data_IF_558382510345
#
_entry.id   IF_558382510345
#
_cell.length_a   1.000
_cell.length_b   1.000
_cell.length_c   1.000
_cell.angle_alpha   90.00
_cell.angle_beta   90.00
_cell.angle_gamma   90.00
#
_symmetry.space_group_name_H-M   'P 1'
#
loop_
_entity.id
_entity.type
_entity.pdbx_description
1 polymer ?
#
# COMPACT_ATOMS: atom_id res chain seq x y z
N UNK A 1 19.56 18.51 27.31
CA UNK A 1 19.08 19.52 26.23
C UNK A 1 20.37 19.42 25.35
N UNK A 2 20.70 19.02 24.44
CA UNK A 2 21.68 19.21 23.84
C UNK A 2 21.41 20.00 22.31
N UNK A 3 22.41 21.05 22.63
CA UNK A 3 22.53 22.29 22.01
C UNK A 3 22.72 22.39 19.94
N UNK A 4 22.36 21.68 19.44
CA UNK A 4 22.41 21.53 18.12
C UNK A 4 21.38 20.81 17.24
N UNK A 5 21.19 21.09 16.33
CA UNK A 5 19.64 19.96 15.23
C UNK A 5 20.79 19.37 14.46
N UNK A 6 21.61 18.55 15.22
CA UNK A 6 22.20 17.41 14.93
C UNK A 6 21.22 16.14 15.29
N UNK A 7 21.49 15.54 14.51
CA UNK A 7 20.86 14.42 14.03
C UNK A 7 21.43 12.92 14.71
N UNK A 8 20.52 12.06 15.41
CA UNK A 8 20.75 11.29 15.92
C UNK A 8 21.37 9.94 15.05
N UNK A 9 23.02 9.65 14.60
CA UNK A 9 23.54 8.90 14.20
C UNK A 9 22.57 7.64 13.93
N UNK A 10 22.20 7.20 14.92
CA UNK A 10 21.81 5.64 15.43
C UNK A 10 20.39 5.53 14.69
N UNK A 11 19.35 6.69 14.82
CA UNK A 11 18.41 6.90 14.33
C UNK A 11 18.62 6.97 12.53
N UNK A 12 19.38 7.78 11.78
CA UNK A 12 20.23 8.05 10.58
C UNK A 12 20.30 6.41 9.87
N UNK A 13 21.36 5.61 10.53
CA UNK A 13 21.44 4.16 10.15
C UNK A 13 19.92 3.69 10.29
N UNK A 14 19.60 3.62 11.51
CA UNK A 14 17.83 2.66 10.99
C UNK A 14 17.02 3.33 9.78
N UNK A 15 17.08 4.39 9.65
CA UNK A 15 16.25 4.99 8.87
C UNK A 15 16.21 4.97 7.34
N UNK A 16 17.64 5.02 6.81
CA UNK A 16 18.56 4.57 5.95
C UNK A 16 18.21 3.07 5.61
N UNK A 17 18.51 1.94 6.53
CA UNK A 17 18.02 0.77 6.27
C UNK A 17 16.72 0.41 6.11
N UNK A 18 15.87 1.08 6.21
CA UNK A 18 14.32 0.67 6.09
C UNK A 18 14.16 1.56 5.24
N UNK A 19 14.71 2.60 4.65
CA UNK A 19 14.70 3.29 3.12
C UNK A 19 15.22 2.17 1.66
N UNK A 20 16.10 1.53 2.80
CA UNK A 20 16.77 0.87 1.31
C UNK A 20 16.46 -0.25 0.84
N UNK A 21 15.81 -1.27 2.62
CA UNK A 21 15.07 -2.47 2.11
C UNK A 21 13.70 -1.79 1.30
N UNK A 22 12.94 -0.97 1.65
CA UNK A 22 12.21 -0.21 0.73
C UNK A 22 12.18 -0.23 -0.90
N UNK A 23 13.21 0.59 -1.22
CA UNK A 23 13.85 0.81 -2.21
C UNK A 23 14.14 -0.62 -3.27
N UNK A 24 14.87 -1.40 -2.57
CA UNK A 24 15.17 -3.03 -2.64
C UNK A 24 14.31 -3.18 -3.25
N UNK A 25 13.05 -3.41 -2.63
CA UNK A 25 11.72 -4.50 -2.65
C UNK A 25 10.51 -3.13 -3.12
N UNK A 26 10.18 -2.22 -3.98
CA UNK A 26 8.70 -1.33 -4.13
C UNK A 26 8.07 -2.43 -4.01
N UNK A 27 7.81 -2.98 -4.55
CA UNK A 27 6.55 -4.07 -4.94
C UNK A 27 6.55 -5.01 -4.93
N UNK A 28 5.82 -6.34 -4.06
CA UNK A 28 5.85 -7.86 -4.17
C UNK A 28 6.38 -8.42 -5.71
N UNK A 29 7.03 -8.75 -5.71
CA UNK A 29 7.52 -9.50 -7.54
C UNK A 29 8.76 -8.84 -7.82
N UNK A 30 9.07 -7.41 -7.28
CA UNK A 30 10.26 -6.96 -7.66
C UNK A 30 11.43 -6.69 -6.84
N UNK A 31 12.44 -7.05 -7.24
CA UNK A 31 14.00 -7.33 -6.19
C UNK A 31 14.99 -6.37 -7.24
N UNK A 32 15.23 -5.27 -7.10
CA UNK A 32 16.45 -4.66 -7.23
C UNK A 32 17.71 -4.89 -7.04
N UNK A 33 18.74 -4.61 -7.98
CA UNK A 33 19.82 -4.83 -7.77
C UNK A 33 20.66 -4.17 -6.11
N UNK A 34 21.64 -4.47 -5.31
CA UNK A 34 21.90 -3.98 -3.76
C UNK A 34 22.15 -2.56 -4.35
N UNK A 35 23.21 -2.41 -5.13
CA UNK A 35 24.28 -0.99 -5.25
C UNK A 35 22.97 -0.01 -6.21
N UNK A 36 21.96 -0.17 -7.22
CA UNK A 36 20.80 0.64 -7.56
C UNK A 36 20.24 1.17 -6.13
N UNK A 37 19.44 0.43 -5.46
CA UNK A 37 18.76 0.05 -4.27
C UNK A 37 19.26 1.39 -2.96
N UNK A 38 20.92 1.20 -2.72
CA UNK A 38 21.68 2.13 -2.02
C UNK A 38 22.15 3.38 -2.42
N UNK A 39 22.11 3.68 -4.29
CA UNK A 39 22.61 4.59 -4.89
C UNK A 39 21.33 5.52 -4.50
N UNK A 40 20.09 4.71 -4.88
CA UNK A 40 18.92 5.39 -4.78
C UNK A 40 18.53 5.56 -2.82
N UNK A 41 19.07 4.76 -2.82
CA UNK A 41 18.22 5.63 -0.86
C UNK A 41 19.21 6.44 -0.66
N UNK A 42 20.77 6.68 -0.94
CA UNK A 42 21.54 8.20 -0.42
C UNK A 42 21.24 9.18 -1.43
N UNK A 43 20.87 9.45 -2.61
CA UNK A 43 20.35 9.98 -3.28
C UNK A 43 18.79 10.51 -3.17
N UNK A 44 18.16 9.74 -2.14
CA UNK A 44 16.64 10.41 -1.35
C UNK A 44 17.27 10.82 -0.33
N UNK A 45 18.20 10.58 0.61
CA UNK A 45 18.83 11.21 1.69
C UNK A 45 19.08 12.33 1.08
N UNK A 46 20.36 12.29 -0.13
CA UNK A 46 20.88 13.65 0.26
C UNK A 46 20.04 14.80 -0.28
N UNK A 47 18.70 14.78 -1.02
CA UNK A 47 18.07 15.27 -1.61
C UNK A 47 16.96 16.25 -0.37
N UNK A 48 16.61 14.90 0.54
CA UNK A 48 15.87 15.70 1.85
C UNK A 48 16.59 16.34 2.40
N UNK A 49 17.92 16.48 2.61
CA UNK A 49 18.83 17.05 3.46
C UNK A 49 18.64 18.24 2.95
N UNK A 50 18.78 18.82 1.71
CA UNK A 50 19.24 19.56 0.96
C UNK A 50 17.87 20.03 1.03
N UNK A 51 16.94 19.79 0.97
CA UNK A 51 15.78 20.40 0.60
C UNK A 51 14.92 21.28 2.37
N UNK A 52 15.44 20.66 3.71
CA UNK A 52 15.29 21.21 4.80
C UNK A 52 15.69 22.08 5.10
N UNK A 53 15.61 23.32 4.81
CA UNK A 53 16.08 24.38 5.68
C UNK A 53 16.04 24.94 6.80
N UNK A 54 15.06 24.17 7.78
CA UNK A 54 14.94 23.46 9.05
C UNK A 54 14.35 22.39 9.38
N UNK A 55 15.45 21.41 10.36
CA UNK A 55 15.00 20.27 10.45
C UNK A 55 13.55 19.38 10.62
N UNK A 56 12.98 18.68 9.92
CA UNK A 56 11.73 18.43 9.85
C UNK A 56 11.26 17.70 11.38
N UNK A 57 10.23 16.87 11.85
CA UNK A 57 10.20 15.87 12.76
C UNK A 57 10.64 14.37 12.53
N UNK A 58 11.13 13.62 13.34
CA UNK A 58 11.82 12.57 12.94
C UNK A 58 10.70 11.21 11.67
N UNK A 59 9.57 11.63 12.18
CA UNK A 59 8.51 11.08 11.86
C UNK A 59 7.87 11.68 9.97
N UNK A 60 8.10 12.73 10.21
CA UNK A 60 8.24 13.42 8.99
C UNK A 60 8.88 13.15 7.54
N UNK A 61 10.43 13.40 8.36
CA UNK A 61 11.49 12.88 7.64
C UNK A 61 11.25 11.46 6.96
N UNK A 62 11.18 10.70 8.02
CA UNK A 62 11.01 9.10 8.09
C UNK A 62 9.73 8.42 6.87
N UNK A 63 8.97 9.25 7.07
CA UNK A 63 7.81 9.41 6.12
C UNK A 63 8.34 9.53 4.53
N UNK A 64 8.93 10.78 4.03
CA UNK A 64 9.31 11.33 2.73
C UNK A 64 10.16 10.68 2.40
N UNK A 65 11.41 9.73 3.24
CA UNK A 65 11.94 9.13 2.68
C UNK A 65 11.78 7.70 2.54
N UNK A 66 10.61 7.38 2.97
CA UNK A 66 9.93 5.75 2.73
C UNK A 66 9.02 5.91 1.43
N UNK A 67 8.09 7.19 1.52
CA UNK A 67 7.67 7.53 -0.01
C UNK A 67 8.54 7.66 -1.18
N UNK A 68 9.55 8.55 -0.78
CA UNK A 68 10.65 8.72 -2.21
C UNK A 68 10.94 7.18 -2.55
N UNK A 69 11.34 6.84 -1.52
CA UNK A 69 11.78 5.14 -1.92
C UNK A 69 10.72 4.25 -2.27
N UNK A 70 9.58 4.46 -1.97
CA UNK A 70 8.65 3.67 -2.35
C UNK A 70 8.76 3.65 -4.39
N UNK A 71 8.27 5.75 -4.57
CA UNK A 71 8.03 5.95 -6.11
C UNK A 71 8.78 5.60 -7.02
N UNK A 72 9.82 6.57 -6.14
CA UNK A 72 11.19 6.38 -7.22
C UNK A 72 11.71 5.30 -7.59
N UNK A 73 11.53 4.18 -6.80
CA UNK A 73 11.82 2.74 -7.22
C UNK A 73 11.14 1.98 -8.04
N UNK A 74 10.14 2.31 -7.99
CA UNK A 74 9.05 2.07 -9.05
C UNK A 74 9.11 2.67 -10.18
N UNK A 75 9.61 3.62 -10.57
CA UNK A 75 9.98 4.72 -11.44
C UNK A 75 10.88 4.19 -12.43
N UNK A 76 11.84 3.98 -12.04
CA UNK A 76 13.14 3.70 -12.39
C UNK A 76 12.96 2.13 -12.59
N UNK A 77 12.45 1.17 -12.12
CA UNK A 77 12.05 -0.33 -12.62
C UNK A 77 11.87 -0.04 -14.26
N UNK A 78 10.25 0.95 -13.84
CA UNK A 78 9.36 0.64 -15.34
C UNK A 78 10.45 1.66 -16.57
N UNK A 79 11.19 2.51 -15.82
CA UNK A 79 11.90 3.11 -17.09
C UNK A 79 13.11 2.04 -17.74
N UNK A 80 13.33 1.31 -16.60
CA UNK A 80 14.59 0.82 -17.41
C UNK A 80 13.99 -0.63 -18.03
N UNK A 81 12.57 -0.64 -17.78
CA UNK A 81 11.68 -2.19 -18.33
C UNK A 81 12.02 -1.63 -19.49
N UNK A 82 11.26 -0.19 -19.86
CA UNK A 82 11.02 0.32 -21.51
C UNK A 82 11.98 0.85 -22.11
N UNK A 83 13.63 1.18 -21.55
CA UNK A 83 14.92 1.18 -21.97
C UNK A 83 15.20 -0.22 -22.31
N UNK A 84 15.15 -1.02 -22.02
CA UNK A 84 15.70 -2.50 -22.35
C UNK A 84 14.62 -3.27 -23.17
N UNK A 85 13.51 -2.86 -23.15
CA UNK A 85 12.26 -3.87 -23.66
C UNK A 85 12.04 -5.05 -23.04
N UNK A 86 12.42 -4.90 -21.62
CA UNK A 86 12.21 -6.52 -21.17
C UNK A 86 11.37 -5.85 -19.53
N UNK A 87 9.94 -6.42 -19.81
CA UNK A 87 9.27 -6.77 -18.81
C UNK A 87 9.78 -7.69 -17.44
N UNK A 88 10.50 -8.61 -17.89
CA UNK A 88 11.32 -9.53 -16.56
C UNK A 88 12.31 -8.32 -16.00
N UNK A 89 12.76 -7.40 -16.57
CA UNK A 89 14.11 -6.55 -15.41
C UNK A 89 13.38 -6.42 -14.06
N UNK A 90 13.98 -6.59 -13.14
CA UNK A 90 14.42 -6.41 -11.75
C UNK A 90 13.01 -7.00 -11.28
N UNK A 91 12.20 -8.62 -12.15
CA UNK A 91 11.28 -9.25 -11.46
C UNK A 91 12.32 -10.10 -10.60
N UNK A 92 11.45 -10.51 -9.63
CA UNK A 92 12.19 -11.10 -8.30
C UNK A 92 11.76 -12.67 -8.96
N UNK A 93 12.97 -13.31 -8.84
CA UNK A 93 13.18 -14.44 -8.79
C UNK A 93 12.28 -15.59 -8.46
N UNK A 94 12.39 -15.07 -7.00
CA UNK A 94 11.60 -15.96 -6.37
C UNK A 94 10.30 -15.92 -5.86
N UNK A 95 9.52 -14.95 -6.81
CA UNK A 95 7.99 -15.11 -7.18
C UNK A 95 7.72 -15.80 -8.43
N UNK A 96 6.33 -16.58 -7.39
CA UNK A 96 6.32 -17.77 -8.46
C UNK A 96 4.44 -17.72 -8.40
N UNK A 97 3.97 -16.65 -7.87
CA UNK A 97 2.51 -16.29 -8.20
C UNK A 97 1.99 -16.10 -9.85
N UNK A 98 3.05 -16.34 -10.56
CA UNK A 98 2.62 -16.20 -11.98
C UNK A 98 3.75 -16.77 -12.85
N UNK A 99 3.61 -17.24 -14.20
CA UNK A 99 4.81 -17.41 -15.31
C UNK A 99 5.74 -16.55 -15.19
N UNK A 100 5.52 -15.07 -15.41
CA UNK A 100 6.12 -13.85 -16.40
C UNK A 100 5.19 -12.64 -15.80
N UNK A 101 6.09 -11.72 -16.00
CA UNK A 101 5.41 -10.58 -15.99
C UNK A 101 5.20 -9.89 -17.83
N UNK A 102 4.07 -9.35 -17.96
CA UNK A 102 3.44 -9.08 -18.99
C UNK A 102 3.92 -7.59 -19.18
N UNK A 103 3.89 -7.29 -20.66
CA UNK A 103 4.32 -5.51 -20.85
C UNK A 103 3.38 -4.91 -20.49
N UNK A 104 3.66 -4.01 -19.65
CA UNK A 104 2.80 -3.31 -18.87
C UNK A 104 2.05 -1.93 -20.07
N UNK A 105 3.07 -2.06 -20.60
CA UNK A 105 2.85 -0.51 -22.13
C UNK A 105 2.22 -1.52 -23.10
N UNK A 106 2.34 -2.36 -23.44
CA UNK A 106 1.09 -2.78 -24.17
C UNK A 106 -0.24 -3.10 -23.69
N UNK A 107 -0.25 -3.40 -22.27
CA UNK A 107 -1.46 -3.50 -21.81
C UNK A 107 -2.12 -1.90 -21.54
N UNK A 108 -1.76 -1.04 -21.28
CA UNK A 108 -1.98 0.40 -21.17
C UNK A 108 -2.32 0.90 -23.06
N UNK A 109 -1.76 0.35 -23.90
CA UNK A 109 -1.73 0.95 -25.27
C UNK A 109 -3.14 1.21 -25.86
N UNK A 110 -3.86 2.34 -26.00
CA UNK A 110 -5.09 2.29 -26.38
C UNK A 110 -5.06 2.38 -27.95
N UNK A 111 -6.03 1.67 -28.62
CA UNK A 111 -5.95 1.64 -29.60
C UNK A 111 -7.56 2.30 -30.00
N UNK A 112 -7.20 2.60 -31.20
CA UNK A 112 -9.28 2.95 -31.77
C UNK A 112 -10.42 2.45 -31.30
N UNK A 113 -10.36 1.04 -30.58
CA UNK A 113 -11.36 0.47 -30.40
C UNK A 113 -11.27 0.47 -28.38
N UNK A 114 -10.55 0.81 -28.14
CA UNK A 114 -10.04 0.65 -26.13
C UNK A 114 -8.63 0.00 -26.54
N UNK A 115 -8.57 -0.60 -25.46
CA UNK A 115 -7.66 -1.49 -24.61
C UNK A 115 -8.12 -2.84 -25.13
N UNK A 116 -7.11 -3.23 -26.52
CA UNK A 116 -7.22 -4.28 -27.10
C UNK A 116 -5.92 -5.06 -27.37
N UNK A 117 -4.52 -5.06 -27.19
CA UNK A 117 -3.69 -5.98 -27.03
C UNK A 117 -3.63 -7.46 -26.91
N UNK A 118 -2.90 -8.37 -27.45
CA UNK A 118 -3.09 -9.08 -26.87
C UNK A 118 -2.30 -9.69 -25.74
N UNK A 119 -1.83 -8.98 -24.88
CA UNK A 119 -1.07 -8.79 -23.68
C UNK A 119 -2.89 -8.95 -22.78
N UNK A 120 -3.62 -8.72 -23.17
CA UNK A 120 -5.20 -8.81 -22.01
C UNK A 120 -5.38 -10.42 -22.50
N UNK A 121 -5.43 -10.73 -23.46
CA UNK A 121 -5.61 -12.43 -23.43
C UNK A 121 -4.76 -13.08 -22.49
N UNK A 122 -3.38 -12.74 -22.22
CA UNK A 122 -2.47 -13.64 -21.03
C UNK A 122 -2.59 -12.87 -19.71
N UNK A 123 -3.40 -11.85 -19.41
CA UNK A 123 -3.81 -11.62 -18.10
C UNK A 123 -5.16 -12.26 -17.17
N UNK A 124 -5.45 -12.58 -17.77
CA UNK A 124 -6.82 -13.34 -17.39
C UNK A 124 -6.04 -14.36 -16.82
N UNK A 125 -5.45 -15.32 -17.18
CA UNK A 125 -4.79 -16.41 -16.35
C UNK A 125 -4.01 -15.99 -15.27
N UNK A 126 -3.35 -14.84 -15.34
CA UNK A 126 -2.69 -14.26 -14.02
C UNK A 126 -3.58 -13.85 -13.09
N UNK A 127 -4.71 -13.12 -13.31
CA UNK A 127 -5.77 -12.56 -12.39
C UNK A 127 -6.68 -13.59 -12.34
N UNK A 128 -6.97 -14.20 -12.52
CA UNK A 128 -8.28 -15.66 -12.47
C UNK A 128 -8.20 -16.39 -10.74
N UNK A 129 -6.40 -16.92 -10.35
CA UNK A 129 -6.78 -17.39 -9.51
C UNK A 129 -6.39 -16.68 -8.25
N UNK A 130 -6.13 -15.13 -8.39
CA UNK A 130 -6.27 -14.19 -7.19
C UNK A 130 -7.99 -13.88 -6.99
N UNK A 131 -8.37 -13.33 -8.26
CA UNK A 131 -9.87 -13.23 -8.56
C UNK A 131 -10.49 -13.98 -7.36
N UNK A 132 -10.57 -15.17 -8.10
CA UNK A 132 -11.83 -16.54 -7.75
C UNK A 132 -11.40 -16.80 -6.35
N UNK A 133 -10.24 -16.86 -5.90
CA UNK A 133 -9.65 -17.46 -4.24
C UNK A 133 -10.39 -16.19 -3.49
N UNK A 134 -10.45 -14.81 -3.63
CA UNK A 134 -11.05 -13.61 -3.22
C UNK A 134 -13.04 -14.32 -2.99
N UNK A 135 -13.27 -14.14 -4.39
CA UNK A 135 -14.69 -14.30 -4.32
C UNK A 135 -15.10 -15.92 -3.74
N UNK A 136 -14.48 -16.43 -3.64
CA UNK A 136 -15.19 -17.86 -2.87
C UNK A 136 -15.02 -17.78 -1.46
N UNK A 137 -13.84 -17.47 -1.15
CA UNK A 137 -13.51 -16.53 0.22
C UNK A 137 -14.62 -15.51 0.95
N UNK A 138 -14.83 -15.27 0.00
CA UNK A 138 -16.42 -13.91 0.41
C UNK A 138 -17.43 -14.51 -0.38
N UNK A 139 -17.59 -16.41 -0.11
CA UNK A 139 -18.71 -17.15 -0.19
C UNK A 139 -19.83 -16.98 -1.34
N UNK A 140 -19.35 -16.45 -2.89
CA UNK A 140 -19.68 -16.79 -4.23
C UNK A 140 -19.59 -17.90 -4.04
N UNK A 141 -20.70 -18.31 -5.09
CA UNK A 141 -20.97 -19.43 -6.23
C UNK A 141 -20.03 -19.31 -7.01
N UNK A 142 -19.61 -20.31 -7.56
CA UNK A 142 -18.78 -20.32 -9.31
C UNK A 142 -19.55 -19.53 -10.54
N UNK A 143 -20.85 -19.53 -10.27
CA UNK A 143 -21.55 -18.87 -11.70
C UNK A 143 -20.86 -17.33 -10.95
N UNK A 144 -21.60 -17.05 -9.85
CA UNK A 144 -21.63 -15.43 -9.44
C UNK A 144 -20.44 -14.67 -9.37
N UNK A 145 -19.25 -15.81 -9.05
CA UNK A 145 -17.88 -15.79 -9.12
C UNK A 145 -17.47 -15.52 -10.60
N UNK A 146 -17.69 -15.66 -11.37
CA UNK A 146 -17.70 -15.73 -12.68
C UNK A 146 -18.14 -14.45 -13.26
N UNK A 147 -18.90 -14.19 -12.73
CA UNK A 147 -19.93 -12.80 -13.10
C UNK A 147 -19.43 -11.51 -13.06
N UNK A 148 -18.98 -11.64 -11.28
CA UNK A 148 -18.33 -10.90 -10.84
C UNK A 148 -17.06 -10.47 -11.27
N UNK A 149 -15.97 -11.84 -11.56
CA UNK A 149 -14.63 -11.61 -11.89
C UNK A 149 -14.76 -10.98 -13.16
N UNK A 150 -15.42 -11.48 -14.56
CA UNK A 150 -15.55 -10.78 -15.82
C UNK A 150 -15.51 -9.45 -15.81
N UNK A 151 -16.97 -9.10 -15.04
CA UNK A 151 -17.36 -7.54 -14.77
C UNK A 151 -16.04 -6.63 -14.35
N UNK A 152 -15.52 -7.28 -13.51
CA UNK A 152 -13.79 -6.49 -12.42
C UNK A 152 -13.10 -6.66 -13.88
N UNK A 153 -12.95 -7.64 -14.43
CA UNK A 153 -11.39 -7.26 -15.31
C UNK A 153 -11.81 -6.95 -16.30
N UNK A 154 -13.33 -6.54 -17.23
CA UNK A 154 -13.80 -5.58 -18.04
C UNK A 154 -13.71 -4.09 -17.69
N UNK A 155 -13.40 -4.01 -16.25
CA UNK A 155 -13.39 -2.73 -15.46
C UNK A 155 -11.65 -1.95 -15.08
N UNK A 156 -11.24 -3.10 -15.35
CA UNK A 156 -9.52 -2.44 -15.59
C UNK A 156 -9.28 -1.97 -16.46
N UNK A 157 -10.07 -1.98 -18.10
CA UNK A 157 -10.07 -1.35 -19.44
C UNK A 157 -11.04 0.03 -19.10
N UNK A 158 -11.91 -0.32 -18.59
CA UNK A 158 -12.73 1.29 -18.52
C UNK A 158 -12.92 2.08 -17.84
N UNK A 159 -12.64 3.45 -18.66
CA UNK A 159 -12.35 4.64 -18.20
C UNK A 159 -13.23 5.27 -17.41
N UNK A 160 -13.04 5.80 -16.40
CA UNK A 160 -13.84 6.23 -15.48
C UNK A 160 -14.32 7.77 -15.50
N UNK A 161 -15.23 7.97 -15.54
CA UNK A 161 -16.49 9.15 -16.11
C UNK A 161 -15.79 10.35 -15.84
N UNK A 162 -15.08 10.49 -14.42
CA UNK A 162 -14.53 11.70 -13.66
C UNK A 162 -13.21 12.41 -14.31
N UNK A 163 -12.42 10.81 -14.62
CA UNK A 163 -10.93 11.72 -15.74
C UNK A 163 -10.59 11.03 -16.14
N UNK A 164 -11.69 10.42 -17.19
CA UNK A 164 -11.19 9.68 -18.54
C UNK A 164 -10.49 8.69 -18.14
N UNK A 165 -9.87 7.83 -17.24
CA UNK A 165 -8.56 7.09 -16.90
C UNK A 165 -9.19 5.80 -16.60
N UNK A 166 -8.79 4.60 -17.32
CA UNK A 166 -8.79 3.20 -16.82
C UNK A 166 -8.25 2.82 -15.99
N UNK A 167 -8.42 2.03 -14.73
CA UNK A 167 -7.70 1.62 -13.92
C UNK A 167 -6.03 1.08 -14.09
N UNK A 168 -5.76 0.10 -15.59
CA UNK A 168 -4.69 -0.03 -15.99
C UNK A 168 -4.08 0.82 -16.15
N UNK A 169 -4.16 2.33 -16.50
CA UNK A 169 -3.16 3.27 -16.65
C UNK A 169 -2.68 3.92 -15.24
N UNK A 170 -3.20 3.35 -14.06
CA UNK A 170 -2.54 4.37 -13.49
C UNK A 170 -1.54 3.34 -12.26
N UNK A 171 -1.19 1.93 -12.91
CA UNK A 171 -0.24 1.53 -12.06
C UNK A 171 1.26 1.68 -13.22
N UNK A 172 1.99 1.71 -12.30
CA UNK A 172 3.74 1.89 -12.41
C UNK A 172 4.33 0.71 -13.26
N UNK A 173 4.19 0.04 -12.44
CA UNK A 173 5.42 -1.67 -12.96
C UNK A 173 4.12 -2.89 -12.85
N UNK A 174 4.29 -4.04 -13.46
CA UNK A 174 3.26 -4.91 -14.10
C UNK A 174 2.76 -5.67 -12.68
N UNK A 175 3.69 -5.85 -11.92
CA UNK A 175 3.28 -6.29 -10.27
C UNK A 175 1.95 -5.85 -9.73
N UNK A 176 1.91 -4.15 -10.07
CA UNK A 176 0.72 -3.78 -9.18
C UNK A 176 -0.46 -3.90 -9.80
N UNK A 177 -0.66 -4.97 -10.83
CA UNK A 177 -1.87 -4.81 -11.73
C UNK A 177 -2.80 -6.51 -10.65
N UNK A 178 -2.12 -7.14 -9.66
CA UNK A 178 -2.17 -7.91 -8.44
C UNK A 178 -2.93 -7.37 -7.74
N UNK A 179 -2.46 -6.51 -7.07
CA UNK A 179 -2.84 -5.92 -5.81
C UNK A 179 -4.33 -4.93 -5.67
N UNK A 180 -4.46 -4.46 -7.61
CA UNK A 180 -5.63 -3.83 -7.74
C UNK A 180 -6.27 -4.17 -8.19
N UNK A 181 -6.12 -5.43 -9.04
CA UNK A 181 -7.15 -6.14 -9.59
C UNK A 181 -8.06 -6.88 -8.05
N UNK A 182 -6.98 -7.52 -6.85
CA UNK A 182 -7.53 -7.69 -5.92
C UNK A 182 -8.72 -6.93 -4.93
N UNK A 183 -8.13 -5.76 -4.97
CA UNK A 183 -8.74 -4.71 -4.67
C UNK A 183 -10.15 -4.72 -5.02
N UNK A 184 -10.53 -3.93 -6.50
CA UNK A 184 -11.23 -4.00 -7.21
C UNK A 184 -12.39 -5.23 -6.99
N UNK A 185 -11.85 -6.15 -7.02
CA UNK A 185 -13.03 -7.67 -6.99
C UNK A 185 -12.97 -7.74 -5.22
N UNK A 186 -12.92 -6.91 -4.64
CA UNK A 186 -13.08 -6.94 -3.30
C UNK A 186 -14.48 -6.24 -2.82
N UNK A 187 -14.39 -5.40 -3.80
CA UNK A 187 -15.26 -4.26 -3.40
C UNK A 187 -16.67 -4.81 -4.06
N UNK A 188 -15.74 -5.34 -5.29
CA UNK A 188 -17.33 -5.55 -6.16
C UNK A 188 -18.51 -6.85 -5.91
N UNK A 189 -17.26 -7.79 -4.89
CA UNK A 189 -18.14 -8.26 -3.84
C UNK A 189 -18.62 -8.29 -2.98
N UNK A 190 -18.76 -6.57 -2.05
CA UNK A 190 -19.32 -6.23 -1.22
C UNK A 190 -20.60 -5.83 -1.57
N UNK A 191 -20.23 -5.42 -2.99
CA UNK A 191 -21.57 -4.76 -3.55
C UNK A 191 -22.79 -5.80 -3.85
N UNK A 192 -22.29 -6.40 -4.84
CA UNK A 192 -23.19 -7.71 -5.49
C UNK A 192 -23.26 -8.38 -4.10
N UNK A 193 -22.98 -8.45 -2.91
CA UNK A 193 -23.59 -9.17 -1.30
C UNK A 193 -25.04 -8.26 -0.91
N UNK A 194 -24.52 -6.62 -1.01
CA UNK A 194 -25.40 -5.48 -0.57
C UNK A 194 -26.67 -5.97 -1.37
N UNK A 195 -26.56 -6.35 -3.03
CA UNK A 195 -27.43 -6.01 -3.87
C UNK A 195 -28.54 -6.97 -3.85
N UNK A 196 -27.88 -8.59 -3.45
CA UNK A 196 -28.26 -9.55 -2.78
C UNK A 196 -29.34 -9.70 -1.32
N UNK A 197 -28.68 -8.93 -0.44
CA UNK A 197 -29.26 -8.72 0.47
C UNK A 197 -30.91 -7.82 0.53
N UNK A 198 -30.70 -6.70 -0.73
CA UNK A 198 -31.39 -5.76 -0.89
C UNK A 198 -32.76 -6.36 -1.55
N UNK A 199 -32.25 -7.51 -2.65
CA UNK A 199 -33.39 -8.02 -3.58
C UNK A 199 -34.29 -8.92 -2.77
N UNK A 200 -33.12 -9.67 -1.76
CA UNK A 200 -34.31 -10.60 -0.49
C UNK A 200 -34.82 -9.74 0.17
N UNK A 201 -34.90 -8.50 0.63
CA UNK A 201 -35.56 -7.59 1.44
C UNK A 201 -36.80 -6.67 0.47
N UNK A 202 -36.95 -7.24 -0.32
CA UNK A 202 -38.16 -6.63 -1.66
C UNK A 202 -39.74 -7.60 -1.35
N UNK A 203 -40.63 -7.05 -0.91
CA UNK A 203 -41.90 -7.96 -0.96
C UNK A 203 -42.39 -8.25 -2.21
N UNK A 204 -42.10 -9.74 -2.83
CA UNK A 204 -42.47 -10.30 -4.10
C UNK A 204 -42.79 -9.75 -5.58
N UNK A 205 -42.31 -8.54 -6.11
CA UNK A 205 -42.43 -8.30 -7.27
C UNK A 205 -41.09 -9.14 -8.49
N UNK A 206 -41.55 -10.20 -8.80
CA UNK A 206 -41.40 -10.60 -9.80
C UNK A 206 -40.82 -9.38 -10.79
N UNK A 207 -39.68 -8.91 -11.04
CA UNK A 207 -39.21 -8.33 -11.69
C UNK A 207 -37.70 -8.92 -11.92
N UNK A 208 -37.55 -8.86 -13.91
CA UNK A 208 -36.71 -9.53 -14.65
C UNK A 208 -35.64 -8.97 -14.28
N UNK A 209 -34.36 -10.37 -14.47
CA UNK A 209 -33.18 -10.21 -14.18
C UNK A 209 -32.43 -9.05 -15.12
N UNK A 210 -33.00 -8.96 -16.45
CA UNK A 210 -32.72 -7.87 -17.28
C UNK A 210 -33.32 -6.11 -17.54
N UNK A 211 -34.38 -6.17 -16.28
CA UNK A 211 -34.76 -4.77 -15.97
C UNK A 211 -33.55 -4.20 -14.86
N UNK A 212 -32.32 -4.94 -14.68
CA UNK A 212 -31.67 -4.10 -13.63
C UNK A 212 -30.14 -4.24 -13.64
N UNK A 213 -30.03 -5.04 -15.34
CA UNK A 213 -28.51 -4.50 -15.50
C UNK A 213 -28.63 -3.23 -16.97
N UNK A 214 -29.79 -2.85 -17.47
CA UNK A 214 -30.09 -1.74 -17.92
C UNK A 214 -30.03 -0.37 -17.19
N UNK A 215 -30.04 -0.23 -15.83
CA UNK A 215 -28.96 1.14 -15.37
C UNK A 215 -27.69 1.84 -15.36
N UNK A 216 -27.88 2.06 -16.42
CA UNK A 216 -26.53 2.77 -17.31
C UNK A 216 -26.09 3.95 -16.65
N UNK A 217 -26.54 4.18 -15.45
CA UNK A 217 -26.24 5.42 -14.78
C UNK A 217 -25.77 6.04 -13.48
N UNK A 218 -25.33 5.27 -13.26
CA UNK A 218 -24.27 4.74 -12.03
C UNK A 218 -23.03 4.76 -12.29
N UNK A 219 -22.24 6.47 -12.66
CA UNK A 219 -21.00 6.42 -12.62
C UNK A 219 -20.44 6.27 -11.38
N UNK A 220 -19.55 5.02 -11.43
CA UNK A 220 -18.19 5.07 -9.96
C UNK A 220 -18.20 5.92 -9.27
N UNK A 221 -18.77 6.66 -8.63
CA UNK A 221 -17.64 7.43 -7.41
C UNK A 221 -16.73 6.78 -6.91
N UNK A 222 -15.75 6.12 -6.98
CA UNK A 222 -14.59 5.41 -6.82
C UNK A 222 -14.37 7.06 -5.29
N UNK A 223 -14.85 6.51 -4.02
CA UNK A 223 -14.95 7.12 -2.78
C UNK A 223 -12.94 7.03 -2.58
N UNK A 224 -12.90 8.58 -1.92
CA UNK A 224 -11.57 8.37 -1.75
C UNK A 224 -10.56 7.03 -0.81
N UNK A 225 -9.32 6.92 -1.48
CA UNK A 225 -8.28 5.64 -1.33
C UNK A 225 -8.09 5.46 -0.07
N UNK A 226 -8.77 6.40 1.15
CA UNK A 226 -8.90 6.10 2.33
C UNK A 226 -9.59 5.46 3.09
N UNK A 227 -10.90 5.40 1.95
CA UNK A 227 -12.16 4.76 2.72
C UNK A 227 -12.62 3.56 2.55
N UNK A 228 -11.83 2.98 2.41
CA UNK A 228 -11.31 1.10 2.07
C UNK A 228 -12.03 0.88 3.59
N UNK A 229 -13.14 -0.30 3.73
CA UNK A 229 -13.55 -0.79 5.01
C UNK A 229 -13.10 -2.44 4.96
N UNK A 230 -12.35 -2.55 3.64
CA UNK A 230 -11.94 -4.10 4.06
C UNK A 230 -10.55 -4.06 3.58
N UNK A 231 -9.82 -2.76 3.78
CA UNK A 231 -7.92 -3.07 3.61
C UNK A 231 -7.78 -3.28 5.07
N UNK A 232 -7.26 -4.39 5.50
CA UNK A 232 -6.68 -4.49 7.17
C UNK A 232 -5.85 -3.47 7.30
N UNK A 233 -5.91 -2.80 8.53
CA UNK A 233 -4.92 -2.02 8.83
C UNK A 233 -3.04 -2.55 9.17
N UNK A 234 -3.10 -3.61 8.32
CA UNK A 234 -2.04 -4.39 8.16
C UNK A 234 -1.58 -4.20 6.63
N UNK A 235 -1.96 -3.65 5.87
CA UNK A 235 -1.49 -3.43 4.61
C UNK A 235 -1.35 -1.87 4.16
N UNK A 236 -1.58 -0.91 4.83
CA UNK A 236 -1.18 0.47 5.33
C UNK A 236 0.33 0.63 5.48
N UNK A 237 1.16 1.04 4.22
CA UNK A 237 2.98 1.73 4.57
C UNK A 237 3.03 2.69 5.86
N UNK A 238 4.20 2.87 6.22
CA UNK A 238 4.03 3.53 7.59
C UNK A 238 4.14 5.13 6.50
N UNK A 239 3.96 4.97 5.51
CA UNK A 239 4.11 6.78 4.49
C UNK A 239 3.01 7.18 4.69
N UNK A 240 1.91 6.48 4.12
CA UNK A 240 0.73 6.13 4.20
C UNK A 240 -0.24 6.56 5.16
N UNK A 241 0.04 6.16 6.38
CA UNK A 241 -0.21 6.11 7.96
C UNK A 241 0.19 7.64 8.07
N UNK A 242 1.26 7.88 8.20
CA UNK A 242 1.79 9.22 8.87
C UNK A 242 1.53 10.39 7.54
N UNK A 243 0.70 10.16 6.26
CA UNK A 243 0.05 11.03 5.33
C UNK A 243 -1.17 11.22 5.94
N UNK A 244 -1.69 10.57 6.90
CA UNK A 244 -2.96 10.43 6.90
C UNK A 244 -3.31 10.91 8.68
N UNK A 245 -2.43 10.37 9.52
CA UNK A 245 -2.65 10.88 10.72
C UNK A 245 -1.69 11.69 11.51
N UNK A 246 -0.70 12.15 11.01
CA UNK A 246 0.59 12.88 11.15
C UNK A 246 0.33 13.20 12.60
N UNK A 247 -0.98 14.47 12.33
CA UNK A 247 -1.51 15.43 13.44
C UNK A 247 -1.52 14.37 15.04
N UNK A 248 -2.13 13.20 14.89
CA UNK A 248 -2.56 12.13 16.14
C UNK A 248 -1.93 12.09 17.23
N UNK A 249 -1.19 11.82 17.05
CA UNK A 249 0.11 11.31 17.04
C UNK A 249 1.58 12.10 18.06
N UNK A 250 2.10 11.74 19.30
CA UNK A 250 3.10 12.60 19.66
C UNK A 250 4.52 12.20 19.18
N UNK A 251 5.17 13.04 18.88
CA UNK A 251 6.51 12.56 18.04
C UNK A 251 7.18 11.41 19.05
N UNK A 252 6.95 10.98 20.25
CA UNK A 252 7.59 10.10 20.72
C UNK A 252 6.90 9.02 20.32
N UNK A 253 5.58 9.23 20.34
CA UNK A 253 4.55 7.76 19.62
C UNK A 253 4.99 7.38 18.37
N UNK A 254 5.41 8.43 17.43
CA UNK A 254 5.66 8.08 16.28
C UNK A 254 7.17 7.59 16.09
N UNK A 255 7.84 7.86 16.81
CA UNK A 255 9.03 7.54 17.08
C UNK A 255 9.02 5.72 17.46
N UNK A 256 8.37 5.28 18.34
CA UNK A 256 7.91 4.12 19.03
C UNK A 256 7.55 3.32 17.67
N UNK A 257 6.30 3.53 17.04
CA UNK A 257 5.92 3.21 15.70
C UNK A 257 6.96 2.86 14.86
N UNK A 258 7.89 3.89 14.68
CA UNK A 258 8.33 3.38 13.65
C UNK A 258 9.61 2.55 13.68
N UNK A 259 10.13 2.61 15.21
CA UNK A 259 10.82 1.45 15.55
C UNK A 259 10.89 0.27 16.07
N UNK A 260 9.61 -0.41 16.59
CA UNK A 260 9.16 -1.34 17.01
C UNK A 260 8.69 -2.23 15.37
N UNK A 261 7.74 -1.72 14.57
CA UNK A 261 7.31 -1.65 13.57
C UNK A 261 7.80 -1.55 12.32
N UNK A 262 8.48 -0.57 11.98
CA UNK A 262 9.10 -0.16 10.49
C UNK A 262 10.73 -0.83 10.76
N UNK A 263 11.50 0.03 11.20
CA UNK A 263 12.59 -0.43 11.60
C UNK A 263 13.30 -1.87 12.05
N UNK A 264 11.93 -2.18 12.51
CA UNK A 264 12.65 -3.03 13.52
C UNK A 264 13.23 -3.32 14.59
N UNK A 265 14.58 -2.25 14.92
CA UNK A 265 15.46 -1.77 15.48
C UNK A 265 15.52 -2.45 16.72
N UNK A 266 14.62 -2.41 17.30
CA UNK A 266 14.89 -2.43 18.91
C UNK A 266 12.94 -3.20 19.44
N UNK A 267 13.25 -3.94 20.15
CA UNK A 267 12.54 -5.16 20.89
C UNK A 267 11.93 -3.97 21.95
N UNK A 268 10.57 -4.24 22.38
CA UNK A 268 9.83 -3.99 23.59
C UNK A 268 11.06 -3.64 25.20
N UNK A 269 11.51 -5.12 25.31
CA UNK A 269 13.04 -4.93 25.91
C UNK A 269 13.88 -3.80 25.91
N UNK A 270 14.61 -4.32 24.79
CA UNK A 270 16.04 -3.19 24.60
C UNK A 270 15.10 -1.01 25.02
N UNK A 271 13.91 -1.02 24.55
CA UNK A 271 13.72 -0.27 25.25
C UNK A 271 13.50 0.68 26.09
N UNK A 272 13.15 -0.70 26.85
CA UNK A 272 13.10 -0.74 28.56
C UNK A 272 14.73 0.16 29.13
N UNK A 273 15.45 -0.27 28.11
CA UNK A 273 16.82 0.53 28.34
C UNK A 273 17.63 1.83 28.07
N UNK A 274 16.85 2.26 26.85
CA UNK A 274 16.89 3.18 26.15
C UNK A 274 17.00 4.85 27.18
N UNK A 275 17.83 5.65 27.48
CA UNK A 275 17.35 6.53 28.26
C UNK A 275 16.70 7.37 27.77
N UNK A 276 17.31 7.67 26.13
CA UNK A 276 16.36 8.46 25.57
C UNK A 276 14.79 8.96 25.53
N UNK A 277 13.88 7.35 24.92
CA UNK A 277 12.91 7.14 24.81
C UNK A 277 12.52 7.39 26.41
N UNK A 278 12.67 6.17 27.22
CA UNK A 278 12.44 5.99 28.77
C UNK A 278 12.13 7.91 29.31
N UNK A 279 13.47 9.19 28.25
CA UNK A 279 13.35 10.56 29.04
C UNK A 279 11.64 11.20 28.59
N UNK A 280 11.59 10.77 26.63
CA UNK A 280 10.77 11.19 26.35
C UNK A 280 9.16 10.95 27.05
N UNK A 281 9.26 9.70 27.62
CA UNK A 281 7.91 9.51 28.24
C UNK A 281 8.44 9.68 30.18
N UNK A 282 9.25 10.68 30.10
CA UNK A 282 8.87 10.91 31.56
C UNK A 282 9.52 9.67 32.86
N UNK A 283 10.53 8.83 32.35
CA UNK A 283 10.91 7.70 32.99
C UNK A 283 12.29 7.92 33.25
N UNK A 284 12.60 7.69 34.67
CA UNK A 284 14.01 7.70 34.78
C UNK A 284 14.66 6.37 34.46
N UNK A 285 15.71 5.85 34.19
CA UNK A 285 16.42 4.65 34.00
C UNK A 285 16.93 3.97 35.69
N UNK A 286 16.21 4.17 36.50
CA UNK A 286 16.44 4.07 38.31
C UNK A 286 15.22 3.06 38.16
N UNK A 287 13.73 2.83 37.47
CA UNK A 287 12.69 2.54 37.66
C UNK A 287 12.95 1.13 37.08
N UNK A 288 11.83 0.50 37.71
CA UNK A 288 11.70 -1.17 37.66
C UNK A 288 11.38 -1.24 36.21
N UNK A 289 12.12 -2.20 35.52
CA UNK A 289 12.02 -2.92 34.33
C UNK A 289 10.15 -2.86 33.82
N UNK A 290 9.34 -3.82 35.36
CA UNK A 290 7.72 -3.52 35.25
C UNK A 290 7.50 -2.54 34.49
N UNK A 291 7.85 -1.59 35.54
CA UNK A 291 6.69 -0.04 35.33
C UNK A 291 7.57 0.34 33.71
N UNK A 292 9.02 0.26 33.60
CA UNK A 292 8.83 1.11 32.22
C UNK A 292 8.16 0.12 30.83
N UNK A 293 8.36 -1.24 30.82
CA UNK A 293 7.40 -2.00 29.84
C UNK A 293 6.10 -1.85 30.12
N UNK A 294 5.34 -1.63 31.47
CA UNK A 294 4.12 -1.04 31.51
C UNK A 294 3.67 0.56 30.31
N UNK A 295 4.43 1.34 30.93
CA UNK A 295 4.27 2.61 30.55
C UNK A 295 4.51 2.56 28.86
N UNK A 296 5.75 1.76 28.60
CA UNK A 296 5.85 1.84 27.09
C UNK A 296 4.76 1.02 26.10
N UNK A 297 4.31 0.14 26.57
CA UNK A 297 3.13 -0.71 26.06
C UNK A 297 1.59 -0.44 25.98
N UNK A 298 1.78 0.66 27.27
CA UNK A 298 0.33 1.74 27.36
C UNK A 298 0.79 2.95 26.14
N UNK A 299 1.41 3.61 26.19
CA UNK A 299 1.82 4.34 24.98
C UNK A 299 1.60 4.15 23.40
N UNK A 300 2.14 2.41 23.33
CA UNK A 300 1.94 1.84 22.23
C UNK A 300 0.92 1.44 21.61
N UNK A 301 -0.03 1.31 23.10
CA UNK A 301 -1.36 0.45 22.60
C UNK A 301 -2.59 1.98 22.43
N UNK A 302 -2.05 3.55 23.26
CA UNK A 302 -2.51 4.58 22.92
C UNK A 302 -2.49 5.02 21.43
N UNK A 303 -0.91 4.84 21.43
CA UNK A 303 -0.73 4.99 19.65
C UNK A 303 -1.33 4.23 18.57
N UNK A 304 -1.73 2.84 18.67
CA UNK A 304 -2.20 2.06 17.75
C UNK A 304 -3.49 2.50 17.90
N UNK A 305 -4.23 2.40 19.08
CA UNK A 305 -5.52 3.09 19.35
C UNK A 305 -6.21 4.27 18.26
N UNK A 306 -5.41 5.29 18.72
CA UNK A 306 -5.67 6.64 18.41
C UNK A 306 -5.42 6.56 16.80
N UNK A 307 -4.44 5.68 15.65
CA UNK A 307 -4.21 5.13 14.74
C UNK A 307 -5.58 4.30 13.81
N UNK A 308 -6.29 3.48 14.55
CA UNK A 308 -7.52 2.52 14.46
C UNK A 308 -8.57 3.28 14.34
N UNK A 309 -8.51 4.38 15.52
CA UNK A 309 -10.08 5.09 15.59
C UNK A 309 -9.79 6.36 14.20
N UNK A 310 -8.68 7.03 13.82
CA UNK A 310 -8.35 7.57 12.77
C UNK A 310 -8.39 7.01 11.34
N UNK A 311 -8.00 6.01 11.09
CA UNK A 311 -7.82 5.22 9.79
C UNK A 311 -9.13 4.70 9.80
N UNK A 312 -10.45 4.07 10.85
CA UNK A 312 -11.49 3.29 10.72
C UNK A 312 -12.46 4.70 10.64
N UNK A 313 -12.65 5.84 10.91
CA UNK A 313 -13.72 7.36 10.98
C UNK A 313 -13.98 7.76 9.79
#
# INVERSE_FOLDING_TARGET
>A
MNRSGEVDPEFFEKLWRATYRRAKRPVEGVLIAEEAAASLTTEIFENLLDRYKSWPSDAEFSAEAMEGAYDHSRHNVSSDRAEQEDPQLWHDPEDTRYERNLDLERLKKKNKGGFSDREWTDLDPVLRPFGFHLLLRKGLGNQDAEDVYLETFAELARERAKDGKAPIESIVVFEEVIPLFSKMVQFRAIDWRRRQSALKNQPNTQSSFEDLTEREDGAMQFEDESADPGRSLGALSFDEIYRQCGEILTECQWQLIFTVYVSQSATMGELCEDPEVLGKLGLEPSHSISKKRRILNEALEEALAKLQKCLLS
#
